data_IF_962739384677
#
_entry.id   IF_962739384677
#
_cell.length_a   1.000
_cell.length_b   1.000
_cell.length_c   1.000
_cell.angle_alpha   90.00
_cell.angle_beta   90.00
_cell.angle_gamma   90.00
#
_symmetry.space_group_name_H-M   'P 1'
#
loop_
_entity.id
_entity.type
_entity.pdbx_description
1 polymer ?
#
# COMPACT_ATOMS: atom_id res chain seq x y z
N UNK A 1 2.09 -16.77 -21.61
CA UNK A 1 3.31 -16.50 -21.47
C UNK A 1 3.26 -15.32 -20.44
N UNK A 2 2.47 -14.45 -20.32
CA UNK A 2 2.24 -13.42 -18.70
C UNK A 2 2.20 -14.20 -17.65
N UNK A 3 1.27 -15.42 -17.62
CA UNK A 3 0.81 -15.51 -16.22
C UNK A 3 1.96 -16.70 -15.53
N UNK A 4 2.78 -17.33 -16.41
CA UNK A 4 3.32 -18.15 -16.01
C UNK A 4 5.09 -17.48 -15.69
N UNK A 5 5.25 -16.24 -16.41
CA UNK A 5 6.76 -15.16 -16.61
C UNK A 5 6.01 -14.66 -14.53
N UNK A 6 4.95 -14.31 -14.71
CA UNK A 6 4.02 -13.53 -13.44
C UNK A 6 4.32 -14.59 -12.12
N UNK A 7 4.14 -15.88 -12.20
CA UNK A 7 4.36 -17.15 -11.26
C UNK A 7 5.79 -17.46 -10.59
N UNK A 8 6.60 -17.30 -11.83
CA UNK A 8 8.41 -17.60 -11.73
C UNK A 8 8.84 -16.08 -10.82
N UNK A 9 8.68 -15.21 -11.19
CA UNK A 9 8.59 -13.81 -10.57
C UNK A 9 8.33 -14.02 -9.37
N UNK A 10 7.01 -14.15 -9.43
CA UNK A 10 6.47 -14.26 -7.68
C UNK A 10 7.01 -15.31 -6.61
N UNK A 11 6.64 -16.93 -7.38
CA UNK A 11 7.95 -17.72 -6.82
C UNK A 11 9.61 -17.15 -5.90
N UNK A 12 10.27 -16.72 -6.96
CA UNK A 12 11.79 -16.86 -6.68
C UNK A 12 11.62 -15.10 -5.89
N UNK A 13 11.13 -14.18 -6.31
CA UNK A 13 11.17 -12.94 -5.48
C UNK A 13 10.46 -12.84 -3.69
N UNK A 14 9.29 -13.69 -4.34
CA UNK A 14 8.50 -13.28 -2.85
C UNK A 14 8.23 -14.83 -1.73
N UNK A 15 7.77 -15.82 -2.85
CA UNK A 15 7.68 -16.66 -1.68
C UNK A 15 9.46 -17.10 -0.86
N UNK A 16 10.25 -17.58 -2.18
CA UNK A 16 11.59 -18.06 -1.05
C UNK A 16 12.28 -17.01 -0.26
N UNK A 17 12.49 -15.84 -0.37
CA UNK A 17 12.74 -15.17 0.78
C UNK A 17 11.93 -15.24 1.90
N UNK A 18 10.77 -15.25 1.66
CA UNK A 18 9.59 -15.05 2.49
C UNK A 18 9.66 -16.56 3.84
N UNK A 19 10.04 -17.73 2.66
CA UNK A 19 10.09 -18.75 2.97
C UNK A 19 11.80 -19.17 4.09
N UNK A 20 12.30 -18.91 3.18
CA UNK A 20 13.86 -18.88 4.08
C UNK A 20 13.87 -18.19 5.37
N UNK A 21 13.44 -16.99 5.35
CA UNK A 21 13.38 -15.76 6.59
C UNK A 21 12.71 -16.81 7.69
N UNK A 22 11.14 -16.93 7.28
CA UNK A 22 10.48 -17.98 8.25
C UNK A 22 11.63 -19.52 9.39
N UNK A 23 11.65 -20.02 8.02
CA UNK A 23 12.51 -21.02 8.61
C UNK A 23 13.64 -20.30 9.48
N UNK A 24 14.63 -19.61 8.75
CA UNK A 24 15.43 -18.78 9.63
C UNK A 24 15.30 -18.36 11.20
N UNK A 25 14.12 -17.67 11.17
CA UNK A 25 13.47 -17.10 12.32
C UNK A 25 13.08 -18.24 13.31
N UNK A 26 12.50 -19.48 12.33
CA UNK A 26 11.92 -21.06 13.50
C UNK A 26 13.11 -21.43 14.11
N UNK A 27 14.50 -21.15 13.54
CA UNK A 27 15.29 -22.06 14.12
C UNK A 27 15.97 -21.02 15.16
N UNK A 28 16.00 -20.13 15.48
CA UNK A 28 16.37 -18.88 16.10
C UNK A 28 16.06 -18.64 17.30
N UNK A 29 14.33 -18.90 17.29
CA UNK A 29 13.71 -18.94 17.97
C UNK A 29 12.72 -19.98 19.20
N UNK A 30 14.21 -21.38 19.16
CA UNK A 30 13.78 -22.46 19.87
C UNK A 30 12.28 -23.08 20.26
N UNK A 31 11.88 -23.91 19.28
CA UNK A 31 10.56 -24.46 18.80
C UNK A 31 9.31 -24.20 19.60
N UNK A 32 9.26 -22.55 20.49
CA UNK A 32 7.88 -22.11 21.08
C UNK A 32 7.22 -21.18 19.99
N UNK A 33 6.59 -21.83 18.86
CA UNK A 33 5.38 -21.34 18.29
C UNK A 33 4.89 -20.29 18.05
N UNK A 34 4.15 -20.09 19.00
CA UNK A 34 2.86 -18.55 19.68
C UNK A 34 4.20 -17.58 20.10
N UNK A 35 5.58 -17.60 20.96
CA UNK A 35 6.39 -16.52 21.26
C UNK A 35 7.29 -16.15 19.71
N UNK A 36 7.31 -16.96 18.88
CA UNK A 36 7.86 -16.51 17.50
C UNK A 36 6.96 -16.03 16.64
N UNK A 37 5.57 -16.19 16.18
CA UNK A 37 4.62 -15.44 15.87
C UNK A 37 4.62 -14.29 16.30
N UNK A 38 4.26 -14.14 17.61
CA UNK A 38 4.01 -12.66 18.17
C UNK A 38 5.38 -11.65 18.26
N UNK A 39 6.37 -12.27 18.47
CA UNK A 39 7.73 -11.63 18.06
C UNK A 39 7.89 -11.20 16.51
N UNK A 40 7.40 -11.82 15.83
CA UNK A 40 7.45 -11.47 14.06
C UNK A 40 6.51 -10.58 13.94
N UNK A 41 5.18 -10.96 14.47
CA UNK A 41 4.07 -9.77 14.45
C UNK A 41 4.64 -8.39 14.77
N UNK A 42 5.12 -8.43 16.05
CA UNK A 42 6.18 -6.77 16.50
C UNK A 42 7.15 -6.16 15.90
N UNK A 43 7.85 -6.95 15.33
CA UNK A 43 8.58 -7.07 14.18
C UNK A 43 8.29 -6.21 13.11
N UNK A 44 7.73 -6.96 12.07
CA UNK A 44 7.13 -6.50 11.02
C UNK A 44 6.22 -5.44 11.34
N UNK A 45 5.54 -4.99 12.45
CA UNK A 45 4.62 -3.77 13.02
C UNK A 45 5.97 -2.28 12.82
N UNK A 46 6.93 -3.00 13.88
CA UNK A 46 8.22 -1.66 13.66
C UNK A 46 8.73 -1.49 12.61
N UNK A 47 8.92 -2.21 11.73
CA UNK A 47 9.30 -2.14 10.26
C UNK A 47 8.07 -1.43 9.56
N UNK A 48 7.20 -1.86 9.86
CA UNK A 48 6.19 -1.35 8.78
C UNK A 48 5.39 -0.02 9.48
N UNK A 49 5.75 0.47 11.01
CA UNK A 49 5.44 1.75 11.06
C UNK A 49 5.55 3.24 10.72
N UNK A 50 6.97 2.88 10.14
CA UNK A 50 7.64 3.99 9.33
C UNK A 50 6.58 4.56 8.27
N UNK A 51 6.47 3.38 7.74
CA UNK A 51 5.95 3.36 6.68
C UNK A 51 4.29 3.54 6.73
N UNK A 52 3.81 3.05 7.47
CA UNK A 52 1.83 3.36 7.76
C UNK A 52 1.84 5.06 8.22
N UNK A 53 2.95 5.60 9.06
CA UNK A 53 2.73 7.16 9.19
C UNK A 53 3.00 7.75 8.31
N UNK A 54 3.42 7.66 7.12
CA UNK A 54 3.60 8.41 5.99
C UNK A 54 2.51 7.78 5.30
N UNK A 55 1.78 7.05 5.33
CA UNK A 55 0.71 6.75 4.60
C UNK A 55 -0.36 7.13 5.22
N UNK A 56 -0.85 7.15 6.59
CA UNK A 56 -1.85 8.15 7.02
C UNK A 56 -1.64 9.38 7.09
N UNK A 57 -0.14 9.93 6.92
CA UNK A 57 -0.11 11.46 6.99
C UNK A 57 -0.90 11.73 5.14
N UNK A 58 -0.23 11.35 4.00
CA UNK A 58 -0.38 11.26 3.08
C UNK A 58 -2.40 11.46 3.27
N UNK A 59 -2.94 9.95 3.64
CA UNK A 59 -4.72 10.46 3.38
C UNK A 59 -4.99 11.24 4.54
N UNK A 60 -4.17 12.34 5.30
CA UNK A 60 -5.09 13.35 6.11
C UNK A 60 -4.73 14.58 5.06
N UNK A 61 -4.00 14.60 4.56
CA UNK A 61 -3.47 15.73 3.92
C UNK A 61 -4.58 15.80 2.18
N UNK A 62 -5.20 14.56 1.93
CA UNK A 62 -5.59 14.26 1.29
C UNK A 62 -7.51 14.32 1.67
N UNK A 63 -8.17 14.32 2.52
CA UNK A 63 -8.71 14.69 3.69
C UNK A 63 -9.43 16.10 3.56
N UNK A 64 -8.14 17.11 3.76
CA UNK A 64 -8.43 18.39 4.13
C UNK A 64 -8.32 19.00 2.87
N UNK A 65 -8.20 18.51 0.94
CA UNK A 65 -7.99 19.01 0.32
C UNK A 65 -9.66 18.59 -0.07
N UNK A 66 -10.29 17.36 0.07
CA UNK A 66 -11.64 16.87 -0.21
C UNK A 66 -12.61 18.08 -0.32
N UNK A 67 -12.90 18.64 0.50
CA UNK A 67 -14.12 20.13 0.25
C UNK A 67 -13.65 21.09 -0.97
N UNK A 68 -12.71 21.41 -1.21
CA UNK A 68 -12.16 22.32 -2.28
C UNK A 68 -12.78 20.91 -3.49
N UNK A 69 -12.55 20.14 -3.44
CA UNK A 69 -12.61 18.94 -4.95
C UNK A 69 -14.62 19.00 -4.83
N UNK A 70 -15.08 19.12 -3.70
CA UNK A 70 -16.74 19.20 -3.58
C UNK A 70 -17.30 20.40 -3.84
N UNK A 71 -16.83 21.56 -3.63
CA UNK A 71 -16.86 23.05 -4.20
C UNK A 71 -16.90 22.77 -5.57
N UNK A 72 -15.66 22.45 -6.24
CA UNK A 72 -15.39 22.14 -7.49
C UNK A 72 -16.16 21.39 -8.40
N UNK A 73 -16.71 20.22 -8.16
CA UNK A 73 -17.75 19.60 -8.11
C UNK A 73 -18.95 20.02 -8.64
N UNK A 74 -19.35 20.75 -7.83
CA UNK A 74 -20.54 21.85 -7.80
C UNK A 74 -20.51 22.29 -8.43
N UNK A 75 -19.37 23.43 -8.72
CA UNK A 75 -19.26 24.86 -10.05
C UNK A 75 -18.80 24.15 -10.90
N UNK A 76 -18.55 23.11 -11.16
CA UNK A 76 -18.22 22.48 -12.99
C UNK A 76 -19.14 20.80 -13.36
N UNK A 77 -20.21 21.18 -12.30
CA UNK A 77 -21.09 19.54 -12.53
C UNK A 77 -20.87 19.73 -14.03
N UNK A 78 -21.64 20.26 -14.96
CA UNK A 78 -21.76 19.97 -16.02
C UNK A 78 -20.57 19.81 -16.83
N UNK A 79 -19.28 19.66 -16.16
CA UNK A 79 -18.08 19.48 -17.25
C UNK A 79 -16.85 19.08 -16.51
N UNK A 80 -17.34 17.89 -16.68
CA UNK A 80 -16.44 17.01 -15.88
C UNK A 80 -14.81 16.52 -15.98
N UNK A 81 -14.76 17.15 -17.91
CA UNK A 81 -13.33 17.01 -17.69
C UNK A 81 -12.45 18.16 -17.71
N UNK A 82 -13.21 19.46 -17.21
CA UNK A 82 -12.38 20.66 -16.35
C UNK A 82 -12.33 20.07 -14.51
N UNK A 83 -13.01 19.42 -14.22
CA UNK A 83 -13.60 18.75 -13.13
C UNK A 83 -12.27 17.99 -12.27
N UNK A 84 -11.68 16.95 -13.18
CA UNK A 84 -10.69 16.07 -13.50
C UNK A 84 -9.55 16.98 -13.59
N UNK A 85 -9.32 18.06 -14.30
CA UNK A 85 -7.98 18.73 -14.35
C UNK A 85 -8.01 19.53 -13.27
N UNK A 86 -8.96 20.43 -12.79
CA UNK A 86 -8.32 20.91 -12.05
C UNK A 86 -8.17 20.67 -10.77
N UNK A 87 -8.69 19.50 -10.04
CA UNK A 87 -8.64 18.46 -9.08
C UNK A 87 -7.43 18.28 -9.57
N UNK A 88 -6.24 17.51 -10.61
CA UNK A 88 -5.00 17.28 -10.39
C UNK A 88 -4.03 18.53 -9.94
N UNK A 89 -4.37 19.66 -10.53
CA UNK A 89 -3.68 20.67 -10.16
C UNK A 89 -4.21 20.87 -8.91
N UNK A 90 -4.92 20.59 -7.91
CA UNK A 90 -5.24 21.22 -6.80
C UNK A 90 -4.34 20.15 -5.64
N UNK A 91 -3.92 18.82 -6.62
CA UNK A 91 -3.55 18.30 -5.56
C UNK A 91 -1.73 18.42 -6.13
N UNK A 92 -1.40 18.77 -7.12
CA UNK A 92 0.33 19.28 -6.91
C UNK A 92 0.46 20.67 -6.29
N UNK A 93 -0.77 21.44 -6.19
CA UNK A 93 -0.61 22.77 -5.55
C UNK A 93 -0.20 22.52 -4.04
N UNK A 94 -0.90 21.10 -3.79
CA UNK A 94 -0.73 21.01 -2.19
C UNK A 94 0.20 19.93 -1.97
N UNK A 95 1.06 19.17 -3.02
CA UNK A 95 2.01 18.71 -2.75
C UNK A 95 1.48 17.21 -2.70
N UNK A 96 0.57 16.75 -2.80
CA UNK A 96 0.08 15.45 -2.44
C UNK A 96 -0.43 14.43 -4.19
N UNK A 97 0.91 13.77 -3.43
CA UNK A 97 0.87 12.55 -4.60
C UNK A 97 0.01 10.98 -4.40
N UNK A 98 -1.04 11.77 -5.08
CA UNK A 98 -2.27 10.13 -5.47
C UNK A 98 -1.42 8.68 -5.23
N UNK A 99 -0.69 8.23 -6.18
CA UNK A 99 0.26 7.46 -5.79
C UNK A 99 0.72 6.86 -4.73
N UNK A 100 1.09 7.65 -3.48
CA UNK A 100 1.51 7.19 -2.41
C UNK A 100 0.33 6.13 -1.39
N UNK A 101 -1.02 6.93 -2.17
CA UNK A 101 -1.99 5.90 -1.62
C UNK A 101 -2.27 4.43 -2.28
N UNK A 102 -1.64 4.34 -3.42
CA UNK A 102 -1.73 3.03 -4.31
C UNK A 102 -1.38 1.72 -3.06
N UNK A 103 0.21 1.67 -2.95
CA UNK A 103 0.75 0.97 -1.76
C UNK A 103 -0.40 -0.10 -1.00
N UNK A 104 -1.07 0.21 -0.59
CA UNK A 104 -1.92 -0.64 0.38
C UNK A 104 -2.97 -1.60 -0.77
N UNK A 105 -3.05 -0.67 -1.97
CA UNK A 105 -3.80 -1.72 -3.09
C UNK A 105 -3.25 -2.50 -3.67
N UNK A 106 -1.69 -2.55 -4.67
CA UNK A 106 -0.84 -3.02 -4.37
C UNK A 106 -0.40 -4.37 -3.97
N UNK A 107 -0.72 -4.39 -2.73
CA UNK A 107 -0.71 -5.49 -1.86
C UNK A 107 -1.61 -6.31 -1.75
N UNK A 108 -2.85 -5.73 -1.96
CA UNK A 108 -4.13 -6.32 -2.35
C UNK A 108 -4.04 -7.45 -3.55
N UNK A 109 -3.60 -6.80 -4.95
CA UNK A 109 -3.77 -7.65 -6.28
C UNK A 109 -3.11 -8.79 -5.70
N UNK A 110 -1.94 -9.09 -5.28
CA UNK A 110 -1.54 -10.52 -5.38
C UNK A 110 -2.89 -11.35 -4.60
N UNK A 111 -3.33 -11.12 -3.67
CA UNK A 111 -4.05 -12.10 -3.08
C UNK A 111 -5.37 -12.00 -3.72
N UNK A 112 -5.75 -11.78 -4.52
CA UNK A 112 -6.90 -11.68 -5.41
C UNK A 112 -6.14 -12.46 -6.29
N UNK A 113 -5.10 -12.61 -6.96
CA UNK A 113 -4.97 -13.80 -8.05
C UNK A 113 -4.29 -15.17 -7.51
N UNK A 114 -4.24 -15.53 -6.08
CA UNK A 114 -3.83 -15.91 -5.36
C UNK A 114 -5.02 -17.34 -4.48
N UNK A 115 -6.08 -16.33 -4.85
CA UNK A 115 -7.91 -17.13 -4.51
C UNK A 115 -8.12 -17.94 -5.52
#
# INVERSE_FOLDING_TARGET
MTLEFLGFIWNQIILGPMINSLIMLYAVLFSNFGISILVFTVLIRLVTLPLTLRQIRMTKKMSTVQPLIKDLQQKYANDKSRVSQETMRIYKEHGINPLGCLGPMFIQMPIWIGL
#
